data_IF_342422839710
#
_entry.id   IF_342422839710
#
_cell.length_a   1.000
_cell.length_b   1.000
_cell.length_c   1.000
_cell.angle_alpha   90.00
_cell.angle_beta   90.00
_cell.angle_gamma   90.00
#
_symmetry.space_group_name_H-M   'P 1'
#
loop_
_entity.id
_entity.type
_entity.pdbx_description
1 polymer ?
#
# COMPACT_ATOMS: atom_id res chain seq x y z
N UNK A 1 -25.64 -27.30 -25.07
CA UNK A 1 -25.75 -26.24 -24.28
C UNK A 1 -25.27 -26.68 -22.94
N UNK A 2 -24.07 -25.26 -22.95
CA UNK A 2 -22.98 -25.08 -22.33
C UNK A 2 -23.26 -25.20 -20.61
N UNK A 3 -24.51 -24.38 -20.19
CA UNK A 3 -24.74 -24.69 -18.72
C UNK A 3 -24.79 -25.49 -17.87
N UNK A 4 -25.69 -26.42 -18.79
CA UNK A 4 -26.34 -27.70 -18.09
C UNK A 4 -24.86 -28.60 -17.31
N UNK A 5 -24.17 -28.87 -18.53
CA UNK A 5 -22.55 -29.12 -18.03
C UNK A 5 -21.85 -28.99 -17.33
N UNK A 6 -22.01 -27.31 -17.43
CA UNK A 6 -20.86 -26.46 -16.25
C UNK A 6 -21.92 -26.61 -14.94
N UNK A 7 -22.71 -26.63 -14.78
CA UNK A 7 -23.54 -26.68 -13.50
C UNK A 7 -23.57 -28.38 -12.56
N UNK A 8 -23.80 -29.47 -13.35
CA UNK A 8 -23.01 -31.13 -13.12
C UNK A 8 -21.63 -31.10 -13.08
N UNK A 9 -20.64 -30.27 -13.50
CA UNK A 9 -19.13 -30.43 -13.05
C UNK A 9 -18.90 -29.39 -11.87
N UNK A 10 -19.71 -28.21 -11.33
CA UNK A 10 -19.44 -27.55 -10.46
C UNK A 10 -20.28 -28.06 -8.93
N UNK A 11 -21.51 -28.60 -9.19
CA UNK A 11 -21.88 -29.29 -7.92
C UNK A 11 -21.74 -30.56 -7.41
N UNK A 12 -21.56 -31.29 -8.64
CA UNK A 12 -21.19 -33.18 -8.22
C UNK A 12 -20.01 -33.27 -8.74
N UNK A 13 -18.65 -32.27 -9.32
CA UNK A 13 -17.65 -32.92 -9.43
C UNK A 13 -17.48 -33.17 -10.89
N UNK A 14 -18.04 -33.98 -11.41
CA UNK A 14 -18.47 -35.36 -12.63
C UNK A 14 -17.69 -34.47 -13.72
N UNK A 15 -16.76 -35.40 -14.80
CA UNK A 15 -15.56 -34.67 -15.28
C UNK A 15 -16.77 -34.46 -16.93
N UNK A 16 -16.37 -33.09 -16.99
CA UNK A 16 -17.32 -32.38 -18.47
C UNK A 16 -16.92 -32.88 -19.93
N UNK A 17 -17.22 -33.12 -20.86
CA UNK A 17 -16.67 -33.15 -22.13
C UNK A 17 -17.35 -32.19 -22.70
N UNK A 18 -16.29 -30.97 -23.22
CA UNK A 18 -16.45 -30.08 -23.94
C UNK A 18 -15.72 -30.02 -25.44
N UNK A 19 -16.62 -29.25 -26.36
CA UNK A 19 -16.15 -28.84 -27.40
C UNK A 19 -14.93 -27.71 -27.93
N UNK A 20 -14.49 -27.88 -29.24
CA UNK A 20 -13.19 -26.79 -28.64
C UNK A 20 -14.00 -25.25 -29.04
N UNK A 21 -15.47 -25.16 -29.12
CA UNK A 21 -15.94 -23.76 -28.98
C UNK A 21 -16.26 -23.29 -27.79
N UNK A 22 -16.91 -24.86 -26.97
CA UNK A 22 -17.22 -24.96 -25.87
C UNK A 22 -15.99 -24.03 -24.70
N UNK A 23 -15.01 -25.05 -24.93
CA UNK A 23 -13.90 -24.93 -24.49
C UNK A 23 -13.01 -23.36 -24.33
N UNK A 24 -12.96 -22.88 -25.22
CA UNK A 24 -13.05 -21.31 -25.70
C UNK A 24 -13.85 -20.83 -24.84
N UNK A 25 -15.03 -20.76 -24.86
CA UNK A 25 -15.82 -19.85 -24.10
C UNK A 25 -15.73 -20.08 -22.93
N UNK A 26 -15.43 -21.35 -22.06
CA UNK A 26 -15.21 -21.54 -20.24
C UNK A 26 -13.45 -20.61 -20.10
N UNK A 27 -12.77 -20.93 -21.17
CA UNK A 27 -11.37 -20.16 -20.56
C UNK A 27 -11.66 -18.85 -20.64
N UNK A 28 -11.79 -18.26 -21.74
CA UNK A 28 -12.02 -16.88 -21.58
C UNK A 28 -12.75 -16.17 -20.78
N UNK A 29 -13.84 -16.99 -20.07
CA UNK A 29 -14.44 -16.85 -18.84
C UNK A 29 -13.54 -17.10 -17.42
N UNK A 30 -13.23 -18.14 -17.35
CA UNK A 30 -12.26 -18.07 -16.21
C UNK A 30 -10.98 -17.17 -15.87
N UNK A 31 -10.65 -16.54 -17.43
CA UNK A 31 -9.63 -15.69 -17.66
C UNK A 31 -10.15 -14.05 -16.50
N UNK A 32 -11.25 -13.89 -17.25
CA UNK A 32 -12.31 -12.76 -16.74
C UNK A 32 -12.85 -12.81 -15.20
N UNK A 33 -12.73 -14.24 -14.65
CA UNK A 33 -12.96 -14.37 -12.99
C UNK A 33 -11.87 -14.28 -12.67
N UNK A 34 -10.56 -14.76 -13.05
CA UNK A 34 -9.23 -14.95 -12.17
C UNK A 34 -9.07 -13.16 -12.37
N UNK A 35 -9.21 -12.24 -13.19
CA UNK A 35 -8.99 -11.15 -13.41
C UNK A 35 -9.77 -9.80 -12.14
N UNK A 36 -10.81 -10.57 -12.01
CA UNK A 36 -11.84 -9.61 -10.94
C UNK A 36 -11.65 -10.58 -9.66
N UNK A 37 -11.39 -11.70 -9.53
CA UNK A 37 -10.89 -13.17 -7.71
C UNK A 37 -9.27 -12.60 -7.73
N UNK A 38 -9.10 -12.16 -8.66
CA UNK A 38 -7.21 -13.01 -8.27
C UNK A 38 -6.82 -11.29 -7.49
N UNK A 39 -5.92 -11.94 -6.59
CA UNK A 39 -5.41 -10.67 -5.75
C UNK A 39 -3.71 -10.61 -6.21
N UNK A 40 -3.29 -9.09 -6.58
CA UNK A 40 -1.62 -9.39 -6.76
C UNK A 40 -1.03 -8.68 -5.80
N UNK A 41 0.04 -10.29 -5.40
CA UNK A 41 0.74 -10.55 -4.40
C UNK A 41 1.72 -10.65 -5.18
N UNK A 42 3.10 -10.16 -4.64
CA UNK A 42 4.45 -10.19 -4.55
C UNK A 42 5.02 -11.71 -4.58
N UNK A 43 4.81 -12.41 -5.74
CA UNK A 43 5.04 -13.69 -5.71
C UNK A 43 6.87 -13.89 -5.19
N UNK A 44 7.19 -12.98 -5.60
CA UNK A 44 8.82 -12.89 -5.30
C UNK A 44 8.85 -13.07 -3.71
N UNK A 45 8.11 -12.26 -3.31
CA UNK A 45 7.93 -11.93 -2.01
C UNK A 45 7.54 -13.52 -0.77
N UNK A 46 6.41 -13.94 -1.54
CA UNK A 46 6.02 -15.34 -0.88
C UNK A 46 6.25 -16.63 -1.01
N UNK A 47 7.27 -16.68 -2.14
CA UNK A 47 7.68 -17.85 -2.64
C UNK A 47 8.91 -18.03 -1.65
N UNK A 48 9.57 -17.45 -1.18
CA UNK A 48 11.18 -16.83 -0.56
C UNK A 48 10.66 -17.16 1.01
N UNK A 49 11.57 -18.34 1.45
CA UNK A 49 10.97 -18.84 2.90
C UNK A 49 12.14 -18.35 4.17
N UNK A 50 13.37 -17.97 3.24
CA UNK A 50 14.26 -17.51 3.61
C UNK A 50 14.21 -15.88 3.98
N UNK A 51 13.51 -14.97 3.74
CA UNK A 51 13.33 -13.80 3.31
C UNK A 51 13.02 -13.27 5.05
N UNK A 52 13.76 -11.89 5.41
CA UNK A 52 14.13 -10.95 6.29
C UNK A 52 12.29 -10.11 6.25
N UNK A 53 11.54 -10.40 7.25
CA UNK A 53 10.29 -9.67 6.92
C UNK A 53 11.17 -8.34 8.15
N UNK A 54 9.80 -7.31 8.18
CA UNK A 54 10.26 -6.15 8.51
C UNK A 54 9.90 -6.09 10.36
N UNK A 55 10.21 -5.88 11.46
CA UNK A 55 9.91 -6.46 12.46
C UNK A 55 8.82 -4.98 13.16
N UNK A 56 7.41 -5.74 13.32
CA UNK A 56 6.60 -4.70 13.60
C UNK A 56 6.90 -3.84 14.81
N UNK A 57 6.13 -2.68 14.52
CA UNK A 57 6.27 -1.36 14.99
C UNK A 57 7.26 -1.07 15.07
N UNK A 58 8.27 -1.06 13.82
CA UNK A 58 9.22 -0.55 13.84
C UNK A 58 8.92 0.49 12.81
N UNK A 59 10.08 1.97 12.68
CA UNK A 59 9.77 2.58 11.66
C UNK A 59 10.51 2.47 10.28
N UNK A 60 10.03 2.51 9.32
CA UNK A 60 10.23 2.84 8.29
C UNK A 60 11.03 3.90 7.55
N UNK A 61 12.58 3.69 7.09
CA UNK A 61 13.11 4.37 7.25
C UNK A 61 12.83 5.18 5.40
N UNK A 62 12.05 5.21 5.04
CA UNK A 62 11.47 6.05 3.97
C UNK A 62 10.18 6.92 4.22
N UNK A 63 9.36 6.78 5.04
CA UNK A 63 8.56 7.96 5.50
C UNK A 63 8.37 8.38 7.10
N UNK A 64 9.40 7.15 8.02
CA UNK A 64 8.85 7.64 9.52
C UNK A 64 7.84 6.98 10.11
N UNK A 65 7.32 6.25 9.23
CA UNK A 65 5.76 5.37 9.61
C UNK A 65 6.39 3.96 10.56
N UNK A 66 5.22 4.04 11.39
CA UNK A 66 5.57 2.49 11.80
C UNK A 66 5.28 1.38 11.18
N UNK A 67 5.17 0.16 11.12
CA UNK A 67 4.90 -1.23 10.48
C UNK A 67 4.10 -1.84 11.55
N UNK A 68 2.75 -1.09 11.75
CA UNK A 68 1.69 -1.60 12.23
C UNK A 68 1.22 -3.02 12.36
N UNK A 69 1.14 -3.95 12.94
CA UNK A 69 0.38 -5.25 12.79
C UNK A 69 -1.61 -4.88 13.13
N UNK A 70 -1.56 -5.37 12.31
CA UNK A 70 -3.62 -4.72 12.00
C UNK A 70 -4.06 -6.56 12.04
N UNK A 71 -5.07 -6.73 12.84
CA UNK A 71 -6.60 -7.46 12.74
C UNK A 71 -6.73 -7.15 11.30
N UNK A 72 -8.06 -7.84 11.02
CA UNK A 72 -8.51 -8.19 10.03
C UNK A 72 -9.57 -6.62 9.85
N UNK A 73 -10.24 -6.61 10.69
CA UNK A 73 -11.06 -5.60 11.03
C UNK A 73 -10.20 -4.52 11.19
N UNK A 74 -9.30 -3.95 11.57
CA UNK A 74 -8.68 -2.89 12.07
C UNK A 74 -8.04 -2.20 10.27
N UNK A 75 -7.53 -3.45 9.46
CA UNK A 75 -6.99 -3.21 8.06
C UNK A 75 -8.04 -2.52 7.24
N UNK A 76 -9.46 -2.85 7.51
CA UNK A 76 -10.46 -2.28 6.78
C UNK A 76 -10.48 -0.85 6.89
N UNK A 77 -10.31 -0.47 8.44
CA UNK A 77 -10.75 1.47 8.97
C UNK A 77 -9.29 2.03 9.24
N UNK A 78 -7.95 1.14 8.33
CA UNK A 78 -6.80 1.62 8.86
C UNK A 78 -6.79 3.17 7.57
N UNK A 79 -6.25 4.23 8.46
CA UNK A 79 -5.01 5.19 7.37
C UNK A 79 -3.61 5.41 8.16
N UNK A 80 -2.97 4.94 7.06
CA UNK A 80 -1.70 4.94 7.24
C UNK A 80 -1.18 6.95 7.36
N UNK A 81 -1.64 7.92 6.90
CA UNK A 81 -1.36 9.10 6.94
C UNK A 81 -1.94 9.34 8.59
N UNK A 82 -2.97 8.57 9.35
CA UNK A 82 -3.18 8.86 10.85
C UNK A 82 -2.53 8.34 11.52
N UNK A 83 -2.40 6.78 11.44
CA UNK A 83 -2.33 5.73 12.32
C UNK A 83 -1.29 5.53 12.27
N UNK A 84 -0.37 5.33 11.50
CA UNK A 84 0.92 4.89 11.33
C UNK A 84 1.93 5.80 11.42
N UNK A 85 1.25 7.40 11.83
CA UNK A 85 2.83 8.37 12.15
C UNK A 85 3.46 7.67 13.43
N UNK A 86 4.89 7.35 13.46
CA UNK A 86 5.85 6.93 14.11
C UNK A 86 6.56 8.21 15.17
N UNK A 87 6.75 9.48 14.53
CA UNK A 87 7.31 10.21 15.66
C UNK A 87 6.15 11.38 15.82
N UNK A 88 6.98 12.03 17.20
CA UNK A 88 6.02 12.90 17.65
C UNK A 88 5.94 14.57 16.68
N UNK A 89 4.87 15.06 17.15
CA UNK A 89 4.90 16.27 16.45
C UNK A 89 6.04 17.35 17.39
N UNK A 90 6.36 17.31 18.69
CA UNK A 90 7.28 17.77 19.11
C UNK A 90 8.70 17.54 18.84
N UNK A 91 9.83 17.86 19.24
CA UNK A 91 10.31 19.13 19.17
C UNK A 91 10.09 19.55 17.09
N UNK A 92 9.66 20.43 16.97
CA UNK A 92 9.40 21.13 15.97
C UNK A 92 11.04 21.04 15.02
N UNK A 93 10.95 20.82 13.50
CA UNK A 93 12.49 20.63 13.46
C UNK A 93 12.40 21.62 11.87
N UNK A 94 13.60 22.37 11.81
CA UNK A 94 14.06 23.42 10.65
C UNK A 94 14.11 22.63 9.40
N UNK A 95 13.49 23.02 8.42
CA UNK A 95 13.53 22.18 6.96
C UNK A 95 14.10 22.98 6.62
N UNK A 96 14.99 23.05 5.38
CA UNK A 96 14.65 23.87 3.89
C UNK A 96 14.71 23.00 2.91
N UNK A 97 13.45 23.23 1.97
CA UNK A 97 12.59 22.55 0.96
C UNK A 97 13.62 22.34 -0.25
N UNK A 98 14.19 21.06 -0.62
CA UNK A 98 14.52 21.24 -2.17
C UNK A 98 14.44 20.56 -3.13
N UNK A 99 13.07 19.96 -3.12
CA UNK A 99 11.68 19.95 -4.40
C UNK A 99 10.47 20.67 -4.31
N UNK A 100 9.48 21.01 -5.03
CA UNK A 100 8.31 21.23 -4.73
C UNK A 100 7.76 20.53 -4.04
N UNK A 101 6.75 20.82 -2.51
CA UNK A 101 5.55 20.22 -1.93
C UNK A 101 4.59 20.66 -2.28
N UNK A 102 3.85 19.08 -2.60
CA UNK A 102 1.90 20.01 -3.09
C UNK A 102 1.93 19.81 -1.99
N UNK A 103 0.38 20.27 -1.72
CA UNK A 103 -0.33 20.41 -0.30
C UNK A 103 -0.69 18.43 0.28
N UNK A 104 0.11 18.79 1.35
CA UNK A 104 -0.43 17.20 1.69
C UNK A 104 -0.83 16.90 3.53
N UNK A 105 -1.28 16.09 3.66
CA UNK A 105 -2.21 15.95 5.23
C UNK A 105 -0.93 14.99 5.94
N UNK A 106 -0.95 15.17 7.55
CA UNK A 106 -0.73 14.45 8.54
C UNK A 106 -1.39 14.33 9.46
N UNK A 107 -1.83 13.22 10.10
CA UNK A 107 -2.90 13.34 11.20
C UNK A 107 -3.63 14.58 10.88
N UNK A 108 -4.29 15.04 11.98
CA UNK A 108 -5.22 16.01 11.44
C UNK A 108 -4.94 17.38 10.80
N UNK A 109 -3.62 17.78 10.25
CA UNK A 109 -2.92 18.82 9.93
C UNK A 109 -2.42 18.73 8.64
N UNK A 110 -2.85 19.96 7.97
CA UNK A 110 -2.43 20.16 6.23
C UNK A 110 -1.06 21.38 6.12
N UNK A 111 -0.38 20.78 5.50
CA UNK A 111 0.93 21.11 5.43
C UNK A 111 1.07 21.28 3.65
N UNK A 112 1.89 22.72 3.53
CA UNK A 112 2.11 23.01 2.22
C UNK A 112 0.66 23.80 1.55
N UNK A 113 1.27 24.18 -0.47
CA UNK A 113 2.15 23.76 -0.69
C UNK A 113 3.34 24.66 -0.33
N UNK A 114 4.62 23.85 -0.61
CA UNK A 114 5.98 24.35 -0.29
C UNK A 114 6.80 24.24 -1.83
N UNK A 115 7.61 25.74 -1.81
CA UNK A 115 8.11 25.61 -3.29
C UNK A 115 9.93 25.34 -2.59
N UNK A 116 10.78 25.12 -3.63
CA UNK A 116 12.10 24.78 -3.66
C UNK A 116 12.78 26.02 -3.01
N UNK A 117 13.86 25.86 -2.39
CA UNK A 117 14.44 27.09 -1.65
C UNK A 117 13.73 27.56 -0.17
N UNK A 118 12.58 27.39 0.23
CA UNK A 118 11.64 27.65 1.38
C UNK A 118 12.35 27.43 2.66
N UNK A 119 12.55 27.82 3.78
CA UNK A 119 13.07 27.53 5.19
C UNK A 119 11.69 27.58 5.71
N UNK A 120 11.12 26.72 6.41
CA UNK A 120 10.08 26.01 7.19
C UNK A 120 10.38 25.58 8.82
N UNK A 121 9.52 25.81 9.56
CA UNK A 121 9.66 24.80 10.67
C UNK A 121 8.06 23.64 10.64
N UNK A 122 8.57 22.94 10.78
CA UNK A 122 7.34 21.96 10.87
C UNK A 122 7.38 21.01 11.94
N UNK A 123 6.30 20.45 12.54
CA UNK A 123 6.09 19.55 13.63
C UNK A 123 7.21 18.20 13.16
N UNK A 124 7.46 17.64 13.90
CA UNK A 124 8.74 16.73 13.75
C UNK A 124 8.55 14.92 12.67
N UNK A 125 7.37 14.81 12.91
CA UNK A 125 6.52 13.97 11.94
C UNK A 125 6.47 14.25 10.60
N UNK A 126 6.13 15.59 10.32
CA UNK A 126 5.99 16.10 8.70
C UNK A 126 7.34 16.54 8.56
N UNK A 127 8.50 17.60 8.98
CA UNK A 127 9.56 17.70 8.74
C UNK A 127 10.34 16.51 8.42
N UNK A 128 10.04 15.65 9.40
CA UNK A 128 10.85 14.19 9.26
C UNK A 128 10.35 13.69 7.75
N UNK A 129 9.37 13.48 7.72
CA UNK A 129 8.40 12.91 6.67
C UNK A 129 8.89 13.38 5.10
N UNK A 130 9.05 15.18 5.12
CA UNK A 130 9.88 15.33 3.86
C UNK A 130 11.27 15.16 3.66
N UNK A 131 11.79 15.24 4.58
CA UNK A 131 13.44 14.86 4.84
C UNK A 131 13.53 13.33 4.43
N UNK A 132 13.07 12.36 4.89
CA UNK A 132 12.53 10.69 3.96
C UNK A 132 12.49 10.68 2.90
N UNK A 133 11.20 11.46 2.62
CA UNK A 133 10.54 11.61 1.30
C UNK A 133 12.06 12.23 -0.17
N UNK A 134 13.18 12.58 0.35
CA UNK A 134 14.05 13.09 -0.18
C UNK A 134 13.61 14.77 -0.72
N UNK A 135 12.48 15.65 -0.17
CA UNK A 135 11.97 17.08 -0.45
C UNK A 135 12.53 18.20 0.17
N UNK A 136 13.17 17.73 1.19
CA UNK A 136 13.64 18.71 2.22
C UNK A 136 14.99 18.36 3.28
N UNK A 137 15.74 18.76 3.60
CA UNK A 137 17.09 18.66 4.44
C UNK A 137 16.73 19.36 5.93
N UNK A 138 17.03 18.67 6.78
CA UNK A 138 17.26 19.78 7.79
C UNK A 138 18.30 20.63 7.95
N UNK A 139 17.80 21.78 8.69
CA UNK A 139 18.70 22.98 8.69
C UNK A 139 19.40 22.78 10.30
N UNK A 140 20.98 22.29 9.71
CA UNK A 140 21.55 22.09 11.21
C UNK A 140 21.28 23.32 11.84
N UNK A 141 21.11 23.31 13.70
CA UNK A 141 21.35 24.49 14.07
C UNK A 141 22.46 25.25 14.64
#
# INVERSE_FOLDING_TARGET
>A
SLRPKLKAFLGEGKPIRLNSRERKIVIDKLKEAASKTGVRIDWMVTMDTGRLTRIPNSLHGKTGFRALSLTFDECLLFNPFTDAIGLPPEPEVPVRITLEVPKFHLKEDSFGPFKPGEEIRLPGHAGIFLVLRGRAQLLES
#
